data_IF_149127197231
#
_entry.id   IF_149127197231
#
_cell.length_a   1.000
_cell.length_b   1.000
_cell.length_c   1.000
_cell.angle_alpha   90.00
_cell.angle_beta   90.00
_cell.angle_gamma   90.00
#
_symmetry.space_group_name_H-M   'P 1'
#
loop_
_entity.id
_entity.type
_entity.pdbx_description
1 polymer ?
#
# COMPACT_ATOMS: atom_id res chain seq x y z
N UNK A 1 -8.99 -13.12 34.39
CA UNK A 1 -9.26 -13.67 33.25
C UNK A 1 -9.91 -12.71 32.46
N UNK A 2 -8.97 -12.51 31.49
CA UNK A 2 -8.74 -11.16 30.39
C UNK A 2 -10.02 -11.34 29.77
N UNK A 3 -10.55 -9.61 29.53
CA UNK A 3 -11.37 -9.45 28.30
C UNK A 3 -10.93 -9.27 27.33
N UNK A 4 -11.10 -9.94 25.96
CA UNK A 4 -10.59 -9.97 24.95
C UNK A 4 -11.30 -8.62 24.71
N UNK A 5 -10.89 -8.11 24.07
CA UNK A 5 -11.02 -6.27 23.40
C UNK A 5 -11.70 -7.15 22.23
N UNK A 6 -13.38 -7.35 21.90
CA UNK A 6 -13.79 -7.71 21.06
C UNK A 6 -13.78 -6.84 19.80
N UNK A 7 -13.30 -7.52 18.84
CA UNK A 7 -13.12 -7.11 16.68
C UNK A 7 -14.89 -6.78 16.85
N UNK A 8 -14.88 -5.22 17.06
CA UNK A 8 -16.32 -5.66 16.25
C UNK A 8 -16.46 -4.89 14.60
N UNK A 9 -16.53 -6.10 14.02
CA UNK A 9 -15.95 -6.22 12.22
C UNK A 9 -17.29 -5.04 11.92
N UNK A 10 -18.55 -4.69 12.23
CA UNK A 10 -19.09 -3.03 12.32
C UNK A 10 -18.21 -1.87 12.37
N UNK A 11 -17.22 -1.84 13.62
CA UNK A 11 -16.49 -0.82 13.43
C UNK A 11 -15.70 -0.25 12.28
N UNK A 12 -15.49 -1.19 11.44
CA UNK A 12 -14.34 -1.41 10.30
C UNK A 12 -15.41 -0.18 9.20
N UNK A 13 -16.70 -0.96 9.43
CA UNK A 13 -17.54 -0.40 8.43
C UNK A 13 -18.12 1.03 8.57
N UNK A 14 -17.59 1.80 9.62
CA UNK A 14 -18.10 2.94 10.34
C UNK A 14 -17.26 4.06 9.03
N UNK A 15 -18.63 4.94 8.65
CA UNK A 15 -18.34 5.73 7.23
C UNK A 15 -16.80 6.86 7.86
N UNK A 16 -16.57 7.00 8.87
CA UNK A 16 -15.10 7.32 9.32
C UNK A 16 -13.46 6.77 9.12
N UNK A 17 -13.73 5.61 9.46
CA UNK A 17 -13.06 4.34 9.58
C UNK A 17 -13.23 4.10 7.61
N UNK A 18 -14.01 3.95 7.11
CA UNK A 18 -14.23 3.56 5.54
C UNK A 18 -13.19 4.77 4.90
N UNK A 19 -13.07 5.87 5.10
CA UNK A 19 -12.85 6.99 4.26
C UNK A 19 -11.35 6.94 5.13
N UNK A 20 -10.86 6.76 6.17
CA UNK A 20 -9.49 6.58 6.46
C UNK A 20 -8.67 5.33 6.28
N UNK A 21 -9.41 4.51 5.48
CA UNK A 21 -8.59 3.34 4.69
C UNK A 21 -8.34 3.67 3.71
N UNK A 22 -9.30 4.14 3.02
CA UNK A 22 -9.41 4.47 1.62
C UNK A 22 -8.64 5.83 1.37
N UNK A 23 -8.28 6.58 2.27
CA UNK A 23 -7.32 7.80 1.82
C UNK A 23 -6.23 7.00 2.56
N UNK A 24 -5.71 6.29 3.55
CA UNK A 24 -4.47 5.51 3.32
C UNK A 24 -4.13 4.68 2.56
N UNK A 25 -4.99 3.51 2.05
CA UNK A 25 -4.66 3.53 0.46
C UNK A 25 -3.83 3.96 -0.75
N UNK A 26 -4.75 5.13 -0.85
CA UNK A 26 -4.38 5.79 -1.62
C UNK A 26 -3.23 6.72 -0.99
N UNK A 27 -2.58 6.76 -0.13
CA UNK A 27 -1.49 7.85 0.58
C UNK A 27 -0.22 7.29 0.29
N UNK A 28 -0.63 5.56 0.65
CA UNK A 28 0.79 4.57 0.94
C UNK A 28 0.98 4.33 -0.99
N UNK A 29 -0.06 3.99 -1.91
CA UNK A 29 0.38 3.86 -3.28
C UNK A 29 0.74 5.03 -3.45
N UNK A 30 0.53 6.40 -3.60
CA UNK A 30 0.89 7.94 -3.80
C UNK A 30 2.59 7.78 -3.37
N UNK A 31 3.11 7.31 -1.77
CA UNK A 31 4.47 6.71 -1.80
C UNK A 31 4.86 5.94 -2.90
N UNK A 32 4.61 5.33 -2.68
CA UNK A 32 5.00 3.77 -3.61
C UNK A 32 4.95 4.40 -5.83
N UNK A 33 4.45 5.70 -5.52
CA UNK A 33 4.67 5.91 -7.56
C UNK A 33 5.55 7.51 -7.63
N UNK A 34 6.37 7.57 -6.32
CA UNK A 34 7.23 8.91 -6.20
C UNK A 34 9.04 7.92 -6.73
N UNK A 35 9.24 9.11 -7.49
CA UNK A 35 10.63 8.85 -7.79
C UNK A 35 11.40 8.39 -6.94
N UNK A 36 12.75 7.72 -7.13
CA UNK A 36 13.96 7.01 -6.00
C UNK A 36 14.35 7.81 -5.16
N UNK A 37 14.71 8.91 -5.47
CA UNK A 37 14.91 10.35 -4.48
C UNK A 37 13.58 10.86 -3.98
N UNK A 38 12.83 11.26 -3.85
CA UNK A 38 11.66 10.98 -3.27
C UNK A 38 10.94 9.96 -1.98
N UNK A 39 10.97 8.50 -2.57
CA UNK A 39 11.06 7.72 -1.80
C UNK A 39 12.04 8.07 -0.30
N UNK A 40 13.47 7.54 -1.01
CA UNK A 40 14.59 7.77 0.30
C UNK A 40 13.78 8.94 1.12
N UNK A 41 13.62 10.04 0.61
CA UNK A 41 13.48 11.38 1.37
C UNK A 41 12.40 11.40 2.19
N UNK A 42 11.17 10.35 1.86
CA UNK A 42 10.13 10.09 2.77
C UNK A 42 10.32 8.86 3.54
N UNK A 43 11.38 8.04 3.33
CA UNK A 43 11.74 7.57 4.49
C UNK A 43 12.62 7.70 5.71
N UNK A 44 13.42 8.71 5.09
CA UNK A 44 14.78 9.20 5.80
C UNK A 44 13.53 10.36 6.93
N UNK A 45 12.13 11.17 6.50
CA UNK A 45 11.35 11.73 7.53
C UNK A 45 10.84 10.81 8.30
N UNK A 46 10.54 9.66 7.88
CA UNK A 46 9.21 8.75 8.76
C UNK A 46 10.49 8.13 9.92
N UNK A 47 11.46 8.81 9.82
CA UNK A 47 12.45 7.95 11.38
C UNK A 47 12.55 6.46 10.92
N UNK A 48 12.28 5.72 9.83
CA UNK A 48 12.38 4.56 9.85
C UNK A 48 14.13 4.13 9.30
N UNK A 49 15.32 4.83 9.60
CA UNK A 49 16.66 4.33 8.91
C UNK A 49 16.78 4.09 7.89
N UNK A 50 15.20 4.77 7.07
CA UNK A 50 15.88 4.37 5.55
C UNK A 50 15.59 2.45 5.04
N UNK A 51 14.66 2.19 5.80
CA UNK A 51 14.34 0.82 5.93
C UNK A 51 13.19 0.70 4.44
N UNK A 52 13.55 -0.15 3.46
CA UNK A 52 12.82 0.54 2.69
C UNK A 52 11.36 -0.54 2.52
N UNK A 53 11.61 -1.24 3.34
CA UNK A 53 10.33 -2.58 3.50
C UNK A 53 9.42 -1.66 4.61
N UNK A 54 9.55 -0.99 4.70
CA UNK A 54 8.85 -0.10 5.49
C UNK A 54 7.24 0.33 4.75
N UNK A 55 7.86 0.60 2.99
CA UNK A 55 6.77 0.78 1.77
C UNK A 55 6.15 -0.07 1.81
N UNK A 56 6.75 -1.15 1.48
CA UNK A 56 5.35 -2.83 1.87
C UNK A 56 4.85 -2.80 2.70
N UNK A 57 5.63 -2.62 4.42
CA UNK A 57 4.58 -2.81 5.29
C UNK A 57 3.62 -1.93 5.35
N UNK A 58 3.45 -0.78 5.26
CA UNK A 58 2.51 0.17 4.60
C UNK A 58 1.77 -0.30 3.72
N UNK A 59 1.62 -0.63 2.84
CA UNK A 59 0.90 -0.91 1.77
C UNK A 59 0.14 -2.65 2.17
N UNK A 60 0.82 -3.17 2.97
CA UNK A 60 0.27 -4.76 3.35
C UNK A 60 -0.51 -4.37 4.30
N UNK A 61 -0.23 -3.30 5.78
CA UNK A 61 -1.07 -2.84 6.55
C UNK A 61 -2.97 -2.66 5.99
N UNK A 62 -2.71 -1.99 4.98
CA UNK A 62 -3.84 -1.14 4.11
C UNK A 62 -4.90 -1.94 3.52
N UNK A 63 -4.22 -2.88 2.70
CA UNK A 63 -4.24 -4.14 1.86
C UNK A 63 -4.87 -5.29 2.70
N UNK A 64 -4.48 -5.55 4.06
CA UNK A 64 -5.33 -6.44 4.82
C UNK A 64 -7.04 -6.00 5.64
N UNK A 65 -7.45 -4.47 4.96
CA UNK A 65 -8.25 -4.48 5.17
C UNK A 65 -9.21 -3.71 4.28
N UNK A 66 -9.31 -4.55 3.19
CA UNK A 66 -9.87 -4.16 1.82
C UNK A 66 -10.96 -5.47 1.57
N UNK A 67 -10.67 -6.69 2.27
CA UNK A 67 -11.97 -7.73 1.85
C UNK A 67 -13.07 -6.93 2.97
N UNK A 68 -13.20 -6.35 3.77
CA UNK A 68 -14.85 -6.08 4.56
C UNK A 68 -14.79 -5.21 3.75
N UNK A 69 -14.30 -4.30 2.59
CA UNK A 69 -14.65 -3.03 1.94
C UNK A 69 -15.61 -3.40 1.16
N UNK A 70 -14.90 -4.95 0.34
CA UNK A 70 -15.22 -5.07 -1.34
C UNK A 70 -16.76 -5.78 -0.88
N UNK A 71 -16.53 -6.54 0.22
CA UNK A 71 -17.95 -7.56 0.74
C UNK A 71 -19.33 -6.48 0.22
N UNK A 72 -18.46 -5.09 1.47
CA UNK A 72 -19.68 -3.86 1.61
C UNK A 72 -20.00 -2.86 0.38
N UNK A 73 -18.95 -3.56 -0.85
CA UNK A 73 -19.04 -2.69 -2.39
C UNK A 73 -18.60 -1.48 -2.27
N UNK A 74 -17.75 -1.17 -0.93
CA UNK A 74 -17.23 0.14 -0.46
C UNK A 74 -15.93 0.32 -0.87
N UNK A 75 -15.49 -0.41 -2.02
CA UNK A 75 -14.26 0.03 -2.37
C UNK A 75 -14.43 -0.23 -4.06
N UNK A 76 -13.55 0.13 -5.08
CA UNK A 76 -13.67 0.06 -6.29
C UNK A 76 -12.91 -1.29 -6.74
N UNK A 77 -13.17 -2.25 -6.95
CA UNK A 77 -12.89 -3.52 -7.72
C UNK A 77 -11.46 -3.59 -8.31
N UNK A 78 -11.33 -2.76 -9.25
CA UNK A 78 -10.14 -2.37 -9.88
C UNK A 78 -8.98 -1.51 -8.85
N UNK A 79 -9.64 -0.58 -8.48
CA UNK A 79 -8.42 -0.46 -7.37
C UNK A 79 -7.97 -1.56 -6.39
N UNK A 80 -8.98 -2.25 -5.50
CA UNK A 80 -8.52 -3.52 -4.78
C UNK A 80 -7.57 -4.65 -5.32
N UNK A 81 -8.12 -4.95 -6.44
CA UNK A 81 -7.22 -5.92 -7.74
C UNK A 81 -5.70 -5.15 -7.94
N UNK A 82 -5.64 -3.55 -8.25
CA UNK A 82 -4.33 -3.63 -8.21
C UNK A 82 -3.77 -3.05 -7.03
N UNK A 83 -3.93 -2.82 -5.44
CA UNK A 83 -3.45 -3.13 -4.62
C UNK A 83 -2.97 -4.34 -4.03
N UNK A 84 -3.87 -4.89 -4.18
CA UNK A 84 -2.90 -6.43 -4.13
C UNK A 84 -1.83 -7.20 -5.07
N UNK A 85 -2.06 -6.41 -6.26
CA UNK A 85 -1.26 -7.09 -7.30
C UNK A 85 0.81 -5.99 -6.99
N UNK A 86 0.31 -5.29 -6.87
CA UNK A 86 1.08 -4.20 -5.91
C UNK A 86 2.01 -5.06 -4.38
N UNK A 87 1.03 -5.19 -3.52
CA UNK A 87 0.83 -6.18 -2.64
C UNK A 87 2.06 -7.41 -2.99
N UNK A 88 1.55 -8.21 -3.99
CA UNK A 88 1.81 -9.60 -4.27
C UNK A 88 3.55 -9.20 -4.77
N UNK A 89 3.60 -8.21 -5.55
CA UNK A 89 4.89 -8.16 -6.10
C UNK A 89 6.10 -7.77 -5.06
N UNK A 90 5.35 -7.22 -4.08
CA UNK A 90 6.58 -6.97 -3.06
C UNK A 90 6.61 -8.20 -2.18
N UNK A 91 5.72 -8.73 -2.11
CA UNK A 91 5.77 -10.29 -1.49
C UNK A 91 7.14 -11.18 -1.98
N UNK A 92 6.66 -10.63 -3.61
CA UNK A 92 7.76 -11.82 -4.55
C UNK A 92 9.17 -11.02 -4.09
N UNK A 93 8.94 -9.76 -3.75
CA UNK A 93 10.51 -9.65 -3.44
C UNK A 93 11.33 -9.65 -2.30
N UNK A 94 10.63 -10.77 -1.50
CA UNK A 94 10.87 -11.32 0.08
C UNK A 94 11.93 -12.27 0.08
N UNK A 95 12.56 -12.50 1.03
CA UNK A 95 13.55 -13.95 0.88
C UNK A 95 14.74 -13.73 1.08
N UNK A 96 15.49 -14.11 1.92
CA UNK A 96 16.98 -14.11 2.02
C UNK A 96 17.60 -13.78 0.63
N UNK A 97 17.85 -14.65 -0.32
CA UNK A 97 18.38 -14.19 -1.55
C UNK A 97 18.27 -13.23 -2.23
N UNK A 98 17.11 -12.39 -1.86
CA UNK A 98 16.51 -10.90 -2.15
C UNK A 98 16.82 -9.83 -1.28
N UNK A 99 17.21 -10.09 -0.57
CA UNK A 99 17.61 -8.63 0.50
C UNK A 99 18.07 -7.58 0.14
N UNK A 100 19.29 -7.78 -1.07
CA UNK A 100 19.48 -6.70 -1.97
C UNK A 100 18.40 -5.87 -2.17
N UNK A 101 17.29 -6.33 -2.71
CA UNK A 101 15.86 -5.48 -3.11
C UNK A 101 15.76 -4.48 -2.02
N UNK A 102 15.81 -4.67 -1.02
CA UNK A 102 15.45 -3.98 0.31
C UNK A 102 16.06 -2.78 0.77
N UNK A 103 17.78 -2.66 -0.05
CA UNK A 103 18.47 -1.42 0.42
C UNK A 103 17.92 -0.35 -0.26
N UNK A 104 18.95 0.33 0.63
CA UNK A 104 18.05 1.81 -0.46
C UNK A 104 18.34 2.29 -1.56
N UNK A 105 19.54 1.81 -2.28
CA UNK A 105 20.13 1.87 -3.31
C UNK A 105 19.13 1.12 -4.89
N UNK A 106 18.25 -0.01 -4.21
CA UNK A 106 17.72 -0.53 -4.95
C UNK A 106 16.33 0.36 -5.43
N UNK A 107 16.51 0.76 -4.56
CA UNK A 107 14.88 1.95 -5.25
C UNK A 107 15.04 2.70 -6.26
N UNK A 108 16.54 2.83 -7.00
CA UNK A 108 16.89 3.36 -7.96
C UNK A 108 17.41 2.45 -8.65
N UNK A 109 17.89 1.52 -8.93
CA UNK A 109 18.78 0.65 -9.25
C UNK A 109 17.86 -0.60 -9.88
N UNK A 110 17.11 -1.37 -8.91
CA UNK A 110 16.08 -2.75 -9.44
C UNK A 110 15.52 -2.72 -9.92
N UNK A 111 15.03 -3.26 -11.07
CA UNK A 111 13.58 -2.95 -12.07
C UNK A 111 12.47 -3.54 -11.40
N UNK A 112 12.81 -4.17 -10.23
CA UNK A 112 11.10 -4.71 -9.65
C UNK A 112 10.41 -3.21 -9.14
N UNK A 113 11.54 -2.26 -8.37
CA UNK A 113 10.74 -0.99 -7.68
C UNK A 113 10.64 -0.05 -9.24
N UNK A 114 10.98 -0.07 -10.35
CA UNK A 114 10.35 0.05 -11.38
C UNK A 114 8.89 -0.34 -11.87
N UNK A 115 8.73 -1.61 -11.94
CA UNK A 115 7.60 -2.36 -11.92
C UNK A 115 6.38 -1.96 -10.67
N UNK A 116 6.83 -1.96 -9.47
CA UNK A 116 6.46 -1.26 -8.30
C UNK A 116 5.71 0.12 -8.43
N UNK A 117 6.48 1.39 -9.11
CA UNK A 117 6.69 2.64 -9.33
C UNK A 117 5.35 2.64 -10.18
N UNK A 118 5.49 1.63 -11.09
CA UNK A 118 4.22 1.69 -12.76
C UNK A 118 3.35 1.09 -12.25
N UNK A 119 2.93 0.18 -11.36
CA UNK A 119 1.97 -0.55 -11.31
C UNK A 119 0.98 0.81 -9.88
N UNK A 120 1.64 1.65 -9.03
CA UNK A 120 1.24 2.59 -8.09
C UNK A 120 0.83 3.97 -9.01
N UNK A 121 1.51 4.57 -10.02
CA UNK A 121 0.79 4.93 -11.13
C UNK A 121 -0.23 4.87 -11.71
N UNK A 122 -0.33 3.23 -12.32
CA UNK A 122 -1.70 3.18 -12.97
C UNK A 122 -3.14 2.78 -11.67
N UNK A 123 -2.33 2.54 -10.65
CA UNK A 123 -3.58 3.09 -9.58
C UNK A 123 -4.39 4.24 -9.05
N UNK A 124 -3.28 5.07 -9.51
CA UNK A 124 -3.43 6.33 -8.97
C UNK A 124 -4.19 7.36 -10.42
N UNK A 125 -3.67 6.56 -11.61
CA UNK A 125 -4.72 7.07 -12.45
C UNK A 125 -5.53 6.62 -13.28
N UNK A 126 -6.22 5.49 -12.78
CA UNK A 126 -7.66 4.99 -12.59
C UNK A 126 -8.62 5.43 -12.40
N UNK A 127 -9.66 6.14 -13.30
CA UNK A 127 -10.63 7.06 -13.70
C UNK A 127 -11.76 6.34 -12.33
N UNK A 128 -12.33 7.69 -11.83
CA UNK A 128 -12.71 7.55 -10.86
C UNK A 128 -14.25 6.92 -11.06
N UNK A 129 -14.33 5.76 -10.41
CA UNK A 129 -16.22 4.88 -10.45
C UNK A 129 -17.32 5.55 -10.68
N UNK A 130 -17.13 6.89 -10.31
CA UNK A 130 -18.17 8.24 -9.90
C UNK A 130 -18.20 8.91 -11.05
N UNK A 131 -16.88 9.11 -11.62
CA UNK A 131 -17.36 10.04 -12.89
C UNK A 131 -17.16 11.37 -12.86
N UNK A 132 -15.76 11.66 -12.58
CA UNK A 132 -15.50 13.17 -12.69
C UNK A 132 -14.00 13.54 -13.15
N UNK A 133 -14.16 13.45 -14.61
CA UNK A 133 -13.06 15.11 -14.77
C UNK A 133 -13.60 16.07 -14.61
#
# INVERSE_FOLDING_TARGET
MSQAAGYDPDDLLHPARVISVLCGLTRVVARLALAPDDQREYLRRAGVGGSVDELALQLEAVVALLEPLEEAELVDPAQAELARRIDQMLDLMSGADKAYLWEPEALSTAPEWVEVRALAKEFLFLPDPFGGT
#
